data_IF_588656978971
#
_entry.id   IF_588656978971
#
_cell.length_a   1.000
_cell.length_b   1.000
_cell.length_c   1.000
_cell.angle_alpha   90.00
_cell.angle_beta   90.00
_cell.angle_gamma   90.00
#
_symmetry.space_group_name_H-M   'P 1'
#
loop_
_entity.id
_entity.type
_entity.pdbx_description
1 polymer ?
#
# COMPACT_ATOMS: atom_id res chain seq x y z
N UNK A 1 9.53 -23.15 -52.56
CA UNK A 1 10.53 -22.14 -51.59
C UNK A 1 10.01 -21.42 -50.48
N UNK A 2 9.53 -20.20 -51.57
CA UNK A 2 8.60 -19.16 -51.26
C UNK A 2 7.67 -19.14 -50.16
N UNK A 3 6.58 -20.27 -50.12
CA UNK A 3 5.80 -20.63 -49.32
C UNK A 3 5.89 -20.94 -47.92
N UNK A 4 7.45 -21.78 -47.48
CA UNK A 4 7.70 -22.37 -46.25
C UNK A 4 8.39 -20.48 -46.01
N UNK A 5 9.11 -19.64 -46.45
CA UNK A 5 9.71 -18.34 -46.07
C UNK A 5 8.28 -17.17 -45.65
N UNK A 6 7.57 -17.77 -46.44
CA UNK A 6 6.19 -16.60 -46.13
C UNK A 6 5.58 -17.05 -44.99
N UNK A 7 5.33 -18.24 -44.60
CA UNK A 7 5.30 -19.13 -42.93
C UNK A 7 6.10 -18.84 -41.98
N UNK A 8 7.15 -18.91 -41.98
CA UNK A 8 7.75 -18.60 -41.10
C UNK A 8 8.30 -16.80 -40.58
N UNK A 9 7.73 -16.01 -41.91
CA UNK A 9 7.55 -14.52 -41.76
C UNK A 9 6.43 -14.10 -40.83
N UNK A 10 5.04 -15.07 -41.14
CA UNK A 10 3.89 -14.55 -40.70
C UNK A 10 4.14 -15.35 -38.98
N UNK A 11 4.77 -16.22 -39.06
CA UNK A 11 4.54 -16.80 -38.06
C UNK A 11 5.98 -15.28 -36.74
N UNK A 12 6.99 -15.52 -36.84
CA UNK A 12 7.37 -14.26 -36.12
C UNK A 12 6.94 -13.00 -35.88
N UNK A 13 5.86 -12.34 -37.33
CA UNK A 13 5.20 -11.27 -37.13
C UNK A 13 4.12 -11.39 -36.28
N UNK A 14 3.65 -12.49 -35.58
CA UNK A 14 2.46 -13.07 -34.33
C UNK A 14 3.45 -13.31 -33.07
N UNK A 15 4.60 -13.56 -33.15
CA UNK A 15 4.98 -13.74 -31.83
C UNK A 15 5.33 -12.27 -31.51
N UNK A 16 5.85 -11.05 -32.39
CA UNK A 16 6.29 -9.89 -32.08
C UNK A 16 5.12 -8.65 -31.54
N UNK A 17 3.44 -9.66 -31.49
CA UNK A 17 2.47 -8.63 -31.17
C UNK A 17 1.96 -9.03 -29.77
N UNK A 18 2.70 -9.99 -29.13
CA UNK A 18 2.49 -10.65 -28.27
C UNK A 18 2.99 -9.74 -26.43
N UNK A 19 3.67 -8.70 -27.36
CA UNK A 19 4.59 -8.48 -25.88
C UNK A 19 3.25 -7.16 -25.68
N UNK A 20 2.19 -7.12 -24.92
CA UNK A 20 1.58 -6.36 -23.81
C UNK A 20 2.20 -6.89 -22.62
N UNK A 21 3.67 -6.04 -22.44
CA UNK A 21 4.11 -5.87 -21.18
C UNK A 21 3.37 -4.76 -20.42
N UNK A 22 2.26 -4.76 -20.20
CA UNK A 22 1.52 -4.43 -19.11
C UNK A 22 2.26 -4.10 -17.64
N UNK A 23 3.06 -2.89 -17.57
CA UNK A 23 3.81 -3.13 -16.41
C UNK A 23 3.03 -2.95 -15.07
N UNK A 24 3.67 -3.45 -14.24
CA UNK A 24 2.42 -3.61 -12.77
C UNK A 24 2.35 -2.22 -12.30
N UNK A 25 0.95 -2.06 -12.13
CA UNK A 25 0.01 -1.03 -11.69
C UNK A 25 0.59 -0.69 -10.00
N UNK A 26 1.87 -0.96 -9.70
CA UNK A 26 2.80 -0.50 -8.51
C UNK A 26 2.87 1.07 -8.49
N UNK A 27 2.40 1.52 -7.28
CA UNK A 27 2.11 3.21 -7.35
C UNK A 27 3.36 3.68 -7.70
N UNK A 28 3.94 4.71 -9.05
CA UNK A 28 4.76 5.01 -8.99
C UNK A 28 5.76 6.41 -8.44
N UNK A 29 7.03 6.35 -7.52
CA UNK A 29 7.29 7.00 -7.14
C UNK A 29 7.08 8.57 -7.09
N UNK A 30 6.46 9.55 -5.94
CA UNK A 30 5.90 10.36 -6.49
C UNK A 30 6.93 11.64 -6.51
N UNK A 31 6.84 12.61 -7.00
CA UNK A 31 7.22 13.92 -6.78
C UNK A 31 7.65 14.46 -5.12
N UNK A 32 8.64 15.38 -5.04
CA UNK A 32 8.77 15.98 -4.02
C UNK A 32 7.34 17.45 -3.86
N UNK A 33 6.91 17.50 -2.57
CA UNK A 33 5.86 18.48 -2.24
C UNK A 33 4.09 17.93 -3.15
N UNK A 34 4.21 16.70 -4.04
CA UNK A 34 3.13 16.16 -4.52
C UNK A 34 2.21 15.25 -3.59
N UNK A 35 1.73 16.32 -2.72
CA UNK A 35 0.51 15.51 -1.82
C UNK A 35 -0.24 14.76 -2.80
N UNK A 36 -1.06 15.13 -3.83
CA UNK A 36 -1.77 14.21 -4.32
C UNK A 36 -1.56 13.12 -4.68
N UNK A 37 -0.08 13.12 -5.00
CA UNK A 37 0.31 12.07 -6.00
C UNK A 37 0.50 10.76 -4.64
N UNK A 38 1.31 11.41 -3.23
CA UNK A 38 1.12 10.81 -2.55
C UNK A 38 -0.03 9.80 -1.64
N UNK A 39 -1.12 11.17 -1.85
CA UNK A 39 -2.31 10.63 -1.16
C UNK A 39 -3.13 9.39 -1.81
N UNK A 40 -2.96 9.36 -3.25
CA UNK A 40 -3.44 7.91 -3.91
C UNK A 40 -2.52 6.77 -3.86
N UNK A 41 -1.44 7.06 -3.63
CA UNK A 41 -0.43 5.97 -3.51
C UNK A 41 -0.70 5.32 -1.95
N UNK A 42 -0.64 6.16 -0.66
CA UNK A 42 -1.34 5.88 0.39
C UNK A 42 -2.95 5.12 0.27
N UNK A 43 -3.63 5.64 -0.44
CA UNK A 43 -4.91 4.99 -0.74
C UNK A 43 -4.75 3.45 -1.46
N UNK A 44 -3.86 3.52 -2.30
CA UNK A 44 -3.70 2.33 -2.95
C UNK A 44 -3.11 1.73 -1.98
N UNK A 45 -1.86 1.67 -1.33
CA UNK A 45 -1.24 0.55 -0.13
C UNK A 45 -2.58 0.07 0.79
N UNK A 46 -3.53 0.90 1.31
CA UNK A 46 -4.40 0.46 2.47
C UNK A 46 -5.45 -0.17 1.70
N UNK A 47 -5.53 0.08 0.56
CA UNK A 47 -6.95 -1.05 -0.52
C UNK A 47 -5.99 -2.23 -1.10
N UNK A 48 -5.05 -1.85 -1.84
CA UNK A 48 -4.53 -3.06 -2.59
C UNK A 48 -3.73 -3.84 -1.97
N UNK A 49 -2.52 -3.42 -0.78
CA UNK A 49 -1.97 -3.87 -0.19
C UNK A 49 -1.81 -4.58 1.44
N UNK A 50 -3.29 -4.55 1.72
CA UNK A 50 -3.30 -4.65 2.87
C UNK A 50 -3.21 -6.08 3.45
N UNK A 51 -3.05 -7.04 2.81
CA UNK A 51 -2.37 -8.46 2.93
C UNK A 51 -0.91 -8.18 3.67
N UNK A 52 -0.26 -6.99 3.06
CA UNK A 52 0.97 -6.92 2.94
C UNK A 52 2.11 -6.90 1.86
N UNK A 53 3.37 -6.34 1.88
CA UNK A 53 4.51 -6.40 0.76
C UNK A 53 5.57 -6.54 0.75
N UNK A 54 5.94 -7.78 0.83
CA UNK A 54 7.43 -8.24 1.13
C UNK A 54 8.67 -7.46 0.03
N UNK A 55 8.28 -6.62 -1.04
CA UNK A 55 9.35 -6.08 -1.69
C UNK A 55 9.90 -4.55 -0.72
N UNK A 56 8.75 -3.85 -0.54
CA UNK A 56 8.73 -2.92 0.72
C UNK A 56 8.90 -3.04 1.83
N UNK A 57 8.95 -4.29 2.63
CA UNK A 57 8.56 -4.86 3.63
C UNK A 57 7.53 -4.00 4.50
N UNK A 58 6.13 -4.46 4.00
CA UNK A 58 5.17 -3.97 4.67
C UNK A 58 4.46 -4.76 5.14
N UNK A 59 4.36 -4.98 5.91
CA UNK A 59 3.27 -6.56 6.99
C UNK A 59 2.10 -5.89 6.67
N UNK A 60 1.35 -6.84 6.90
CA UNK A 60 -0.02 -7.14 6.61
C UNK A 60 -0.45 -6.28 7.92
N UNK A 61 -1.72 -5.48 7.31
CA UNK A 61 -2.07 -4.47 7.84
C UNK A 61 -3.64 -4.83 8.07
N UNK A 62 -4.09 -5.49 7.41
CA UNK A 62 -5.30 -5.78 7.71
C UNK A 62 -5.72 -7.96 8.02
N UNK A 63 -6.06 -7.80 8.71
CA UNK A 63 -6.14 -7.49 10.50
C UNK A 63 -4.72 -7.19 11.15
N UNK A 64 -4.41 -5.82 11.91
CA UNK A 64 -3.47 -5.32 12.47
C UNK A 64 -3.49 -5.98 13.98
N UNK A 65 -2.62 -6.67 14.14
CA UNK A 65 -1.77 -7.35 15.57
C UNK A 65 -1.77 -6.29 16.47
N UNK A 66 -2.45 -5.77 17.04
CA UNK A 66 -2.41 -4.78 18.23
C UNK A 66 -2.06 -5.39 19.79
N UNK A 67 -2.10 -6.55 19.74
CA UNK A 67 -1.44 -6.83 21.02
C UNK A 67 -2.26 -6.68 22.38
N UNK A 68 -1.42 -6.35 23.43
CA UNK A 68 -2.41 -6.14 24.53
C UNK A 68 -2.32 -5.10 25.09
N UNK A 69 -3.25 -4.25 25.43
CA UNK A 69 -3.29 -2.45 25.96
C UNK A 69 -4.26 -2.68 27.07
N UNK A 70 -3.72 -1.17 27.94
CA UNK A 70 -4.75 -1.52 29.00
C UNK A 70 -4.93 -0.21 28.98
N UNK A 71 -6.65 0.23 29.17
CA UNK A 71 -6.60 1.81 29.57
C UNK A 71 -7.07 1.61 30.81
N UNK A 72 -6.76 2.82 31.37
CA UNK A 72 -7.03 3.40 33.05
C UNK A 72 -7.56 4.45 33.08
N UNK A 73 -8.43 4.47 33.89
CA UNK A 73 -9.57 5.54 33.96
C UNK A 73 -10.08 6.23 35.08
N UNK A 74 -10.26 7.26 35.74
CA UNK A 74 -10.08 7.69 37.32
C UNK A 74 -9.05 8.29 37.90
N UNK A 75 -8.34 8.53 37.24
CA UNK A 75 -6.98 9.31 38.28
C UNK A 75 -7.55 10.06 39.32
N UNK A 76 -8.52 10.81 39.14
CA UNK A 76 -8.79 11.70 40.46
C UNK A 76 -10.35 11.07 41.08
N UNK A 77 -11.02 10.31 40.73
CA UNK A 77 -11.88 10.15 40.45
C UNK A 77 -12.39 8.22 42.02
N UNK A 78 -13.45 8.68 42.76
CA UNK A 78 -12.99 7.70 43.41
C UNK A 78 -13.63 5.82 42.80
N UNK A 79 -13.93 5.54 42.16
CA UNK A 79 -14.45 4.79 41.21
C UNK A 79 -12.90 4.81 39.65
N UNK A 80 -12.35 3.96 39.97
CA UNK A 80 -11.14 3.48 39.26
C UNK A 80 -11.35 2.69 38.59
N UNK A 81 -11.21 2.35 37.03
CA UNK A 81 -11.44 1.19 36.01
C UNK A 81 -10.23 0.99 35.50
N UNK A 82 -9.48 -0.22 35.74
CA UNK A 82 -8.18 -1.13 34.96
C UNK A 82 -9.20 -2.10 34.44
N UNK A 83 -8.90 -1.74 32.52
CA UNK A 83 -9.13 -2.58 31.37
C UNK A 83 -8.09 -3.09 30.60
N UNK A 84 -8.34 -4.08 30.89
CA UNK A 84 -6.63 -5.07 30.39
C UNK A 84 -7.76 -5.64 28.90
N UNK A 85 -7.11 -5.15 27.68
CA UNK A 85 -7.64 -6.04 26.37
C UNK A 85 -6.17 -6.80 26.03
N UNK A 86 -6.58 -8.29 25.71
CA UNK A 86 -5.26 -9.08 25.31
C UNK A 86 -5.57 -9.61 24.03
N UNK A 87 -4.37 -9.83 23.30
CA UNK A 87 -4.82 -10.94 21.84
C UNK A 87 -6.14 -9.52 20.63
N UNK A 88 -5.91 -8.13 20.69
CA UNK A 88 -6.30 -7.66 20.14
C UNK A 88 -6.03 -7.99 18.38
N UNK A 89 -6.90 -7.88 17.61
CA UNK A 89 -7.14 -7.35 16.22
C UNK A 89 -8.05 -6.37 15.78
N UNK A 90 -7.52 -5.37 14.91
CA UNK A 90 -7.98 -4.01 14.33
C UNK A 90 -8.35 -4.74 12.90
N UNK A 91 -9.53 -4.63 12.37
CA UNK A 91 -9.90 -5.02 11.38
C UNK A 91 -10.66 -3.55 10.94
N UNK A 92 -10.96 -3.85 9.60
CA UNK A 92 -11.31 -2.44 8.38
C UNK A 92 -10.48 -1.55 8.01
N UNK A 93 -9.13 -1.50 8.44
CA UNK A 93 -8.08 -0.61 7.89
C UNK A 93 -7.91 -0.80 6.26
N UNK A 94 -8.00 -1.77 5.81
CA UNK A 94 -8.12 -1.99 4.27
C UNK A 94 -9.58 -0.72 3.84
N UNK A 95 -10.37 -0.64 4.87
CA UNK A 95 -11.67 0.31 3.90
C UNK A 95 -11.26 2.13 4.32
N UNK A 96 -10.37 2.09 5.11
CA UNK A 96 -9.85 3.63 5.92
C UNK A 96 -9.18 4.04 4.55
N UNK A 97 -9.97 5.48 4.55
CA UNK A 97 -9.66 6.27 3.63
C UNK A 97 -9.00 7.56 3.93
N UNK A 98 -7.59 7.60 3.56
CA UNK A 98 -6.48 8.60 3.67
C UNK A 98 -7.16 10.06 3.37
N UNK A 99 -7.57 11.01 3.84
CA UNK A 99 -8.35 12.61 2.78
C UNK A 99 -7.47 13.62 3.03
N UNK A 100 -5.97 13.61 3.53
CA UNK A 100 -4.91 14.36 3.88
C UNK A 100 -3.88 13.98 3.86
N UNK A 101 -2.57 14.40 3.12
CA UNK A 101 -1.40 14.17 3.44
C UNK A 101 -0.42 15.33 3.53
N UNK A 102 0.60 15.23 4.19
CA UNK A 102 1.77 15.93 3.97
C UNK A 102 3.19 15.46 3.33
N UNK A 103 3.51 15.36 1.87
CA UNK A 103 4.97 15.18 2.23
C UNK A 103 5.58 15.58 2.20
N UNK A 104 7.24 14.79 1.86
CA UNK A 104 8.22 15.58 2.67
C UNK A 104 8.71 16.69 1.40
N UNK A 105 9.57 17.61 1.88
CA UNK A 105 10.32 18.79 1.09
C UNK A 105 11.45 18.33 0.56
N UNK A 106 11.89 18.88 -0.15
CA UNK A 106 13.27 18.77 -1.12
C UNK A 106 14.51 18.59 -0.17
N UNK A 107 14.32 19.11 0.91
CA UNK A 107 15.42 19.01 1.84
C UNK A 107 14.54 18.51 3.01
N UNK A 108 15.55 16.82 2.99
CA UNK A 108 14.91 16.24 4.31
C UNK A 108 14.81 16.68 5.69
N UNK A 109 16.31 17.40 5.91
CA UNK A 109 16.76 17.90 7.43
C UNK A 109 15.93 19.03 7.67
N UNK A 110 15.21 19.36 6.94
CA UNK A 110 13.78 21.02 7.63
C UNK A 110 12.71 20.24 7.68
N UNK A 111 11.86 20.63 8.76
CA UNK A 111 10.82 20.67 8.97
C UNK A 111 9.81 21.11 7.64
N UNK A 112 8.64 20.31 7.03
CA UNK A 112 7.86 20.94 5.99
C UNK A 112 6.23 20.15 6.02
#
# INVERSE_FOLDING_TARGET
>A
MYIRIGFFAALVCCFLQFNNAEFPNDPKPCKFGDDDCLLQAINFYLREKNQGDTSINLRKIDPIDAGTFTLKQGADNPVNIDLTFSNNKIYGVANATAYKVRGFGKDLTKKH
#
